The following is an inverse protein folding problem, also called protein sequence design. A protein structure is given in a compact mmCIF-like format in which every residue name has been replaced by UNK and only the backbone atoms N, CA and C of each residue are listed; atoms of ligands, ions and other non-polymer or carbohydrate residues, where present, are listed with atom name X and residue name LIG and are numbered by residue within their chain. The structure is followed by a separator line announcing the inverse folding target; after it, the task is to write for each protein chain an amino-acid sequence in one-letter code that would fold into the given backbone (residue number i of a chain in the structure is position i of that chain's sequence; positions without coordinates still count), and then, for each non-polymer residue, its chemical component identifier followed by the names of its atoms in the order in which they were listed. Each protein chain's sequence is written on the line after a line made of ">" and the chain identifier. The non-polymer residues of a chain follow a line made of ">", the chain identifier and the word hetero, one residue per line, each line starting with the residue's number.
data_IF_773264938751
#
_entry.id   IF_773264938751
#
_cell.length_a   1.000
_cell.length_b   1.000
_cell.length_c   1.000
_cell.angle_alpha   90.00
_cell.angle_beta   90.00
_cell.angle_gamma   90.00
#
_symmetry.space_group_name_H-M   'P 1'
#
loop_
_entity.id
_entity.type
_entity.pdbx_description
1 polymer ?
#
# COMPACT_ATOMS: atom_id res chain seq x y z
N UNK A 1 5.23 -7.87 14.32
CA UNK A 1 4.03 -9.13 14.68
C UNK A 1 4.23 -10.24 14.88
N UNK A 2 5.22 -11.40 14.61
CA UNK A 2 5.24 -12.50 15.86
C UNK A 2 5.74 -12.63 16.88
N UNK A 3 6.11 -11.52 17.38
CA UNK A 3 6.11 -11.37 19.08
C UNK A 3 4.62 -10.95 19.57
N UNK A 4 3.88 -10.33 18.97
CA UNK A 4 2.74 -9.71 19.29
C UNK A 4 1.46 -11.35 19.09
N UNK A 5 2.20 -12.12 18.36
CA UNK A 5 1.28 -13.57 18.21
C UNK A 5 1.68 -14.23 19.29
N UNK A 6 3.00 -14.22 19.73
CA UNK A 6 3.37 -15.51 20.67
C UNK A 6 2.96 -15.32 22.50
N UNK A 7 2.61 -13.87 22.38
CA UNK A 7 2.52 -13.35 23.51
C UNK A 7 0.73 -13.26 23.57
N UNK A 8 0.10 -13.47 22.53
CA UNK A 8 -1.18 -13.85 22.60
C UNK A 8 -1.22 -15.29 22.89
N UNK A 9 -0.27 -15.85 22.69
CA UNK A 9 -0.41 -17.58 23.33
C UNK A 9 -0.82 -18.30 21.64
N UNK A 10 -0.63 -17.43 20.54
CA UNK A 10 -1.13 -18.21 19.13
C UNK A 10 0.14 -18.81 18.92
N UNK A 11 0.10 -20.57 18.25
CA UNK A 11 0.72 -21.65 18.18
C UNK A 11 0.57 -21.69 16.55
N UNK A 12 1.89 -22.26 15.90
CA UNK A 12 1.79 -22.95 14.94
C UNK A 12 2.11 -21.46 14.19
N UNK A 13 2.81 -20.75 14.15
CA UNK A 13 2.54 -19.30 13.54
C UNK A 13 3.61 -19.44 12.32
N UNK A 14 3.27 -19.37 10.87
CA UNK A 14 3.54 -19.01 9.81
C UNK A 14 3.68 -17.78 9.46
N UNK A 15 4.41 -17.15 8.53
CA UNK A 15 4.73 -16.07 7.78
C UNK A 15 5.45 -15.57 7.03
N UNK A 16 4.25 -15.66 5.69
CA UNK A 16 4.94 -15.05 4.97
C UNK A 16 4.98 -13.66 4.25
N UNK A 17 5.94 -13.09 3.51
CA UNK A 17 7.07 -12.07 2.90
C UNK A 17 6.47 -11.72 1.85
N UNK A 18 5.76 -10.84 1.11
CA UNK A 18 5.03 -10.64 -0.32
C UNK A 18 6.01 -8.91 -0.14
N UNK A 19 7.16 -8.60 -0.49
CA UNK A 19 7.69 -7.70 -0.92
C UNK A 19 7.75 -6.81 -2.18
N UNK A 20 7.03 -7.81 -3.06
CA UNK A 20 6.93 -7.73 -4.20
C UNK A 20 5.62 -7.09 -5.18
N UNK A 21 4.89 -7.55 -4.01
CA UNK A 21 3.50 -6.67 -3.92
C UNK A 21 2.99 -5.48 -4.99
N UNK A 22 2.06 -5.38 -5.77
CA UNK A 22 1.64 -4.08 -6.20
C UNK A 22 0.32 -3.87 -6.25
N UNK A 23 -0.15 -2.94 -5.51
CA UNK A 23 -1.30 -2.14 -5.56
C UNK A 23 -1.28 -1.68 -7.14
N UNK A 24 -2.38 -1.88 -7.92
CA UNK A 24 -2.43 -1.30 -9.13
C UNK A 24 -3.87 -0.37 -9.53
N UNK A 25 -3.59 0.88 -9.89
CA UNK A 25 -4.95 1.68 -10.28
C UNK A 25 -5.66 2.18 -11.48
N UNK A 26 -6.48 1.55 -11.43
CA UNK A 26 -7.26 1.80 -13.06
C UNK A 26 -6.86 3.26 -14.02
N UNK A 27 -7.07 4.12 -13.03
CA UNK A 27 -6.38 5.53 -13.39
C UNK A 27 -5.74 6.87 -12.77
N UNK A 28 -5.59 7.43 -13.34
CA UNK A 28 -5.09 8.67 -12.14
C UNK A 28 -6.00 9.45 -11.17
N UNK A 29 -7.23 9.33 -11.51
CA UNK A 29 -8.44 9.74 -10.57
C UNK A 29 -8.56 8.65 -9.28
N UNK A 30 -8.16 7.48 -9.70
CA UNK A 30 -8.42 6.59 -8.04
C UNK A 30 -6.91 7.06 -7.75
N UNK A 31 -5.83 6.74 -8.10
CA UNK A 31 -4.56 7.14 -7.89
C UNK A 31 -4.16 8.26 -6.61
N UNK A 32 -5.25 9.69 -7.57
CA UNK A 32 -4.81 11.18 -6.67
C UNK A 32 -5.72 10.76 -5.30
N UNK A 33 -7.12 10.08 -5.41
CA UNK A 33 -7.91 9.68 -4.29
C UNK A 33 -7.12 8.92 -3.24
N UNK A 34 -6.37 7.60 -3.55
CA UNK A 34 -5.32 6.75 -2.72
C UNK A 34 -4.22 7.95 -2.29
N UNK A 35 -3.74 8.95 -2.53
CA UNK A 35 -2.55 10.04 -2.44
C UNK A 35 -3.54 10.25 -1.30
N UNK A 36 -4.62 11.20 -1.81
CA UNK A 36 -5.32 12.62 -0.96
C UNK A 36 -6.07 11.78 0.21
N UNK A 37 -6.23 10.07 0.52
CA UNK A 37 -6.66 9.42 2.11
C UNK A 37 -5.65 9.13 3.21
N UNK A 38 -4.56 9.78 2.37
CA UNK A 38 -2.59 9.70 3.49
C UNK A 38 -3.20 10.94 4.08
N UNK A 39 -2.81 11.09 5.62
CA UNK A 39 -3.08 12.29 6.93
C UNK A 39 -1.48 13.18 6.23
N UNK A 40 -2.16 14.21 5.69
CA UNK A 40 -1.00 15.45 6.27
C UNK A 40 -0.49 15.71 4.62
N UNK A 41 -1.01 14.47 3.17
CA UNK A 41 -1.30 14.95 1.85
C UNK A 41 -2.26 16.04 1.44
N UNK A 42 -1.93 16.45 0.45
CA UNK A 42 -3.20 17.74 0.24
C UNK A 42 -3.84 16.92 -0.87
N UNK A 43 -5.18 17.32 -1.19
CA UNK A 43 -6.37 17.14 -2.11
C UNK A 43 -5.41 17.00 -3.43
N UNK A 44 -4.91 15.83 -4.17
CA UNK A 44 -4.50 15.72 -5.51
C UNK A 44 -5.73 15.28 -6.15
N UNK A 45 -6.66 15.62 -6.09
CA UNK A 45 -8.00 15.41 -6.92
C UNK A 45 -8.51 16.83 -7.08
N UNK A 46 -7.90 17.95 -6.85
CA UNK A 46 -7.87 19.46 -7.22
C UNK A 46 -6.64 19.76 -7.90
N UNK A 47 -7.70 20.60 -9.05
CA UNK A 47 -6.40 21.04 -10.33
C UNK A 47 -5.73 22.08 -9.95
N UNK A 48 -5.51 22.02 -8.33
CA UNK A 48 -3.79 23.10 -7.85
C UNK A 48 -2.92 22.59 -7.61
N UNK A 49 -2.89 20.89 -7.38
CA UNK A 49 -2.02 20.17 -7.63
C UNK A 49 -1.98 19.40 -8.28
N UNK A 50 -2.14 19.97 -9.76
CA UNK A 50 -1.78 18.73 -10.68
C UNK A 50 -0.58 18.96 -11.00
N UNK A 51 0.38 19.45 -10.71
CA UNK A 51 1.87 19.26 -11.21
C UNK A 51 2.36 18.42 -10.29
N UNK A 52 2.10 18.39 -9.06
CA UNK A 52 2.54 17.33 -8.22
C UNK A 52 1.97 15.88 -8.18
N UNK A 53 0.76 15.87 -8.86
CA UNK A 53 -0.04 14.42 -9.08
C UNK A 53 0.67 13.92 -10.48
N UNK A 54 1.13 14.70 -11.02
CA UNK A 54 1.99 14.56 -12.65
C UNK A 54 3.03 13.58 -12.03
N UNK A 55 3.87 14.61 -11.26
CA UNK A 55 5.12 13.93 -10.55
C UNK A 55 4.95 12.78 -9.85
N UNK A 56 4.18 12.48 -9.32
CA UNK A 56 3.98 11.00 -8.33
C UNK A 56 3.18 10.25 -9.31
N UNK A 57 2.58 10.07 -10.30
CA UNK A 57 2.15 9.55 -11.45
C UNK A 57 3.35 8.98 -12.30
N UNK A 58 4.66 9.78 -12.08
CA UNK A 58 5.82 9.12 -12.99
C UNK A 58 6.57 8.37 -11.72
N UNK A 59 6.78 8.74 -10.55
CA UNK A 59 7.36 7.87 -9.66
C UNK A 59 6.63 6.75 -9.59
N UNK A 60 5.22 6.47 -9.61
CA UNK A 60 4.56 5.78 -9.51
C UNK A 60 4.02 4.38 -10.78
N UNK A 61 4.58 4.60 -11.77
CA UNK A 61 4.53 4.20 -12.93
C UNK A 61 5.13 2.99 -13.19
N UNK A 62 4.88 2.02 -13.35
CA UNK A 62 5.76 0.61 -13.33
C UNK A 62 5.36 0.10 -14.24
N UNK A 63 6.29 -0.36 -15.38
CA UNK A 63 5.93 -0.79 -16.28
C UNK A 63 4.42 -0.65 -17.32
N UNK A 64 4.10 0.10 -16.88
CA UNK A 64 2.98 1.48 -17.87
C UNK A 64 1.79 1.37 -16.86
N UNK A 65 1.86 0.67 -16.01
CA UNK A 65 0.85 0.98 -14.93
C UNK A 65 0.94 1.57 -13.53
N UNK A 66 -0.29 2.58 -13.19
CA UNK A 66 -0.04 3.43 -11.88
C UNK A 66 0.19 2.27 -10.62
N UNK A 67 0.92 2.21 -10.36
CA UNK A 67 1.28 0.90 -9.27
C UNK A 67 1.82 1.26 -7.89
N UNK A 68 1.44 0.85 -6.95
CA UNK A 68 2.37 1.65 -5.28
C UNK A 68 2.95 -0.33 -4.98
N UNK A 69 3.88 -0.27 -5.07
CA UNK A 69 4.87 -1.30 -4.24
C UNK A 69 4.21 -1.58 -3.05
N UNK A 70 3.70 -2.58 -2.10
CA UNK A 70 3.43 -2.74 -0.91
C UNK A 70 4.62 -3.93 -0.14
N UNK A 71 4.95 -3.91 1.12
CA UNK A 71 5.63 -5.41 2.03
C UNK A 71 3.77 -6.07 2.28
N UNK A 72 3.90 -6.89 1.79
CA UNK A 72 2.62 -7.48 2.64
C UNK A 72 3.46 -8.66 3.40
N UNK A 73 2.32 -8.87 4.47
CA UNK A 73 2.65 -9.84 5.61
C UNK A 73 1.49 -10.70 5.78
N UNK A 74 1.45 -12.00 4.57
CA UNK A 74 0.76 -12.55 5.36
C UNK A 74 0.96 -13.52 6.53
N UNK A 75 0.00 -13.73 7.35
CA UNK A 75 0.26 -14.66 8.86
C UNK A 75 -0.51 -15.51 8.80
N UNK A 76 -0.28 -16.46 9.62
CA UNK A 76 -1.48 -17.99 9.99
C UNK A 76 -0.95 -18.39 11.27
N UNK A 77 -1.89 -18.68 11.96
CA UNK A 77 -1.78 -19.07 13.48
C UNK A 77 -2.97 -19.69 13.93
N UNK A 78 -2.58 -20.83 14.89
CA UNK A 78 -3.89 -21.27 15.82
C UNK A 78 -3.67 -21.00 16.90
N UNK A 79 -4.82 -20.17 17.53
CA UNK A 79 -5.24 -20.04 19.18
C UNK A 79 -4.96 -21.38 19.81
N UNK A 80 -4.19 -21.82 20.85
CA UNK A 80 -4.30 -22.47 21.91
C UNK A 80 -5.58 -22.50 23.02
#
# INVERSE_FOLDING_TARGET
>A
MRERLERNRYKQIEIEEHHEARMIFPDEHEFALFLADVPGNPDYTSSEFREQLQTKLKEHTIDGKIAVREHKYVWKAVKA
#
